data_IF_278976944121
#
_entry.id   IF_278976944121
#
_cell.length_a   1.000
_cell.length_b   1.000
_cell.length_c   1.000
_cell.angle_alpha   90.00
_cell.angle_beta   90.00
_cell.angle_gamma   90.00
#
_symmetry.space_group_name_H-M   'P 1'
#
loop_
_entity.id
_entity.type
_entity.pdbx_description
1 polymer ?
#
# COMPACT_ATOMS: atom_id res chain seq x y z
N UNK A 1 -29.29 12.04 11.53
CA UNK A 1 -28.93 10.85 10.90
C UNK A 1 -27.13 11.51 10.39
N UNK A 2 -26.08 11.52 11.07
CA UNK A 2 -24.91 11.85 10.92
C UNK A 2 -24.32 11.53 9.61
N UNK A 3 -23.98 12.66 9.07
CA UNK A 3 -23.38 12.13 7.29
C UNK A 3 -22.07 11.63 7.78
N UNK A 4 -21.80 10.61 7.90
CA UNK A 4 -20.40 9.54 7.74
C UNK A 4 -19.97 10.36 6.69
N UNK A 5 -18.98 11.18 6.84
CA UNK A 5 -18.09 11.85 6.11
C UNK A 5 -17.18 11.16 5.33
N UNK A 6 -17.08 10.94 3.99
CA UNK A 6 -16.00 10.24 3.02
C UNK A 6 -14.97 10.09 3.69
N UNK A 7 -14.33 9.19 4.04
CA UNK A 7 -13.15 8.85 4.56
C UNK A 7 -11.90 9.50 3.48
N UNK A 8 -11.11 10.24 3.91
CA UNK A 8 -10.09 11.18 2.87
C UNK A 8 -9.79 10.30 1.74
N UNK A 9 -9.70 10.55 1.08
CA UNK A 9 -8.93 9.77 -1.09
C UNK A 9 -7.76 9.65 -0.31
N UNK A 10 -7.55 9.17 0.33
CA UNK A 10 -5.94 8.56 0.82
C UNK A 10 -5.53 7.29 0.22
N UNK A 11 -4.45 7.20 -0.26
CA UNK A 11 -3.47 6.43 -0.94
C UNK A 11 -4.01 4.61 -0.86
N UNK A 12 -4.83 4.40 -1.41
CA UNK A 12 -5.54 3.23 -1.14
C UNK A 12 -4.36 2.05 -0.97
N UNK A 13 -4.74 0.87 -0.08
CA UNK A 13 -3.72 0.17 0.13
C UNK A 13 -3.61 -1.16 -0.77
N UNK A 14 -2.36 -1.23 -1.20
CA UNK A 14 -1.88 -2.07 -2.12
C UNK A 14 -2.49 -3.57 -2.16
N UNK A 15 -2.44 -3.58 -0.67
CA UNK A 15 -2.61 -5.34 -0.40
C UNK A 15 -4.46 -5.85 -0.66
N UNK A 16 -4.87 -4.23 -1.08
CA UNK A 16 -6.37 -4.40 -1.45
C UNK A 16 -6.92 -4.18 -2.70
N UNK A 17 -5.83 -4.03 -3.52
CA UNK A 17 -6.27 -4.29 -4.80
C UNK A 17 -4.91 -5.35 -5.44
N UNK A 18 -6.02 -5.72 -6.83
CA UNK A 18 -5.04 -6.60 -7.50
C UNK A 18 -4.53 -5.94 -8.78
N UNK A 19 -3.15 -5.50 -8.40
CA UNK A 19 -2.07 -4.87 -9.35
C UNK A 19 -1.91 -5.64 -10.73
N UNK A 20 -1.59 -5.21 -11.92
CA UNK A 20 -0.64 -5.43 -13.18
C UNK A 20 0.72 -5.14 -12.72
N UNK A 21 1.40 -6.43 -12.83
CA UNK A 21 3.08 -5.91 -12.83
C UNK A 21 3.45 -4.54 -14.01
N UNK A 22 2.86 -4.43 -14.97
CA UNK A 22 3.52 -3.69 -15.98
C UNK A 22 2.73 -2.56 -16.07
N UNK A 23 2.24 -2.39 -15.16
CA UNK A 23 1.09 -0.91 -14.88
C UNK A 23 0.97 -0.39 -13.92
N UNK A 24 2.35 -1.11 -12.98
CA UNK A 24 2.65 -0.28 -11.75
C UNK A 24 3.25 1.06 -11.77
N UNK A 25 3.18 1.97 -10.94
CA UNK A 25 3.77 3.45 -10.66
C UNK A 25 4.83 3.00 -9.98
N UNK A 26 5.54 4.15 -9.65
CA UNK A 26 6.99 3.97 -8.91
C UNK A 26 6.86 4.09 -7.61
N UNK A 27 5.31 4.74 -6.85
CA UNK A 27 5.20 4.95 -5.62
C UNK A 27 4.48 3.07 -5.43
N UNK A 28 3.47 2.46 -5.90
CA UNK A 28 3.48 0.89 -5.98
C UNK A 28 4.45 0.49 -5.92
N UNK A 29 5.53 0.54 -6.72
CA UNK A 29 6.53 -0.69 -6.39
C UNK A 29 7.13 -0.15 -5.34
N UNK A 30 7.40 1.38 -4.48
CA UNK A 30 8.16 1.02 -3.00
C UNK A 30 7.66 0.59 -2.26
N UNK A 31 6.40 0.46 -2.22
CA UNK A 31 5.03 -0.23 -1.92
C UNK A 31 5.46 -1.76 -1.47
N UNK A 32 5.18 -2.11 -2.64
CA UNK A 32 5.39 -3.69 -2.58
C UNK A 32 6.45 -3.68 -2.53
N UNK A 33 8.07 -3.66 -2.79
CA UNK A 33 9.11 -3.86 -2.46
C UNK A 33 9.76 -3.38 -1.04
N UNK A 34 8.47 -3.46 -0.41
CA UNK A 34 8.69 -3.47 1.48
C UNK A 34 9.58 -2.20 1.63
N UNK A 35 9.59 -1.14 0.88
CA UNK A 35 10.55 0.17 1.15
C UNK A 35 9.51 1.51 1.76
N UNK A 36 7.92 1.15 1.34
CA UNK A 36 6.83 1.75 1.95
C UNK A 36 6.14 1.75 2.33
N UNK A 37 5.40 1.80 3.52
CA UNK A 37 3.83 1.37 4.12
C UNK A 37 2.93 0.56 2.75
N UNK A 38 2.80 -0.02 2.70
CA UNK A 38 1.58 -0.47 2.01
C UNK A 38 0.40 0.42 2.10
N UNK A 39 -0.04 0.59 3.15
CA UNK A 39 -1.32 1.41 3.15
C UNK A 39 -1.41 2.86 2.85
N UNK A 40 0.31 3.85 3.23
CA UNK A 40 0.09 5.27 3.42
C UNK A 40 1.22 5.51 2.72
N UNK A 41 1.90 4.31 2.21
CA UNK A 41 3.32 5.19 1.21
C UNK A 41 4.27 5.76 2.25
N UNK A 42 4.68 5.99 3.31
CA UNK A 42 5.51 6.20 4.50
C UNK A 42 6.89 5.23 4.64
N UNK A 43 7.59 5.81 5.20
CA UNK A 43 9.11 4.70 5.25
C UNK A 43 9.48 5.01 6.47
N UNK A 44 8.36 5.18 7.49
CA UNK A 44 8.79 4.96 9.30
C UNK A 44 8.27 3.75 10.12
N UNK A 45 9.00 3.37 10.71
CA UNK A 45 8.91 2.45 11.72
C UNK A 45 7.92 1.40 10.68
N UNK A 46 8.49 0.53 9.70
CA UNK A 46 8.09 -0.14 8.61
C UNK A 46 8.05 -1.40 9.50
N UNK A 47 6.99 -2.57 9.35
CA UNK A 47 7.20 -3.55 10.22
C UNK A 47 6.55 -4.69 8.83
N UNK A 48 7.04 -6.39 9.06
CA UNK A 48 6.16 -6.99 8.24
C UNK A 48 4.13 -6.83 8.41
N UNK A 49 4.40 -6.57 7.37
CA UNK A 49 2.82 -6.27 6.81
C UNK A 49 1.96 -8.01 6.64
N UNK A 50 2.95 -8.67 5.85
CA UNK A 50 2.20 -9.74 4.83
C UNK A 50 2.55 -9.64 3.74
N UNK A 51 1.77 -10.25 3.05
CA UNK A 51 1.86 -10.51 1.66
C UNK A 51 0.64 -9.70 0.46
N UNK A 52 1.34 -9.06 -0.42
CA UNK A 52 0.56 -9.26 -1.75
C UNK A 52 0.76 -9.57 -2.88
N UNK A 53 -0.06 -9.63 -4.04
CA UNK A 53 0.07 -10.65 -5.16
C UNK A 53 0.14 -9.58 -6.40
N UNK A 54 0.77 -9.34 -7.30
CA UNK A 54 0.59 -8.65 -8.68
C UNK A 54 0.27 -9.87 -9.19
N UNK A 55 -0.45 -9.38 -10.88
CA UNK A 55 -0.28 -10.16 -11.99
C UNK A 55 0.85 -9.82 -12.99
N UNK A 56 1.52 -11.14 -13.29
CA UNK A 56 2.54 -10.87 -14.38
C UNK A 56 1.69 -10.80 -15.81
N UNK A 57 2.50 -10.00 -16.69
CA UNK A 57 2.18 -9.95 -17.96
C UNK A 57 1.71 -11.65 -18.56
N UNK A 58 2.79 -12.43 -17.92
CA UNK A 58 2.49 -13.88 -18.55
C UNK A 58 1.25 -14.70 -17.79
N UNK A 59 0.56 -14.03 -17.19
CA UNK A 59 -0.36 -14.37 -16.50
C UNK A 59 -0.13 -15.32 -15.12
N UNK A 60 1.09 -15.35 -14.29
CA UNK A 60 1.79 -15.76 -13.63
C UNK A 60 1.31 -14.71 -12.36
N UNK A 61 1.82 -15.62 -11.05
CA UNK A 61 1.17 -14.46 -10.21
C UNK A 61 3.22 -14.22 -9.28
N UNK A 62 3.26 -12.85 -9.27
CA UNK A 62 4.15 -12.29 -8.19
C UNK A 62 4.23 -12.00 -6.83
N UNK A 63 4.52 -12.69 -6.03
CA UNK A 63 4.20 -12.72 -4.50
C UNK A 63 4.99 -11.13 -3.89
N UNK A 64 4.99 -10.73 -3.13
CA UNK A 64 5.45 -9.28 -2.63
C UNK A 64 5.47 -9.67 -0.71
N UNK A 65 6.50 -9.47 -0.12
CA UNK A 65 6.24 -9.35 1.73
C UNK A 65 6.49 -7.76 1.42
N UNK A 66 5.59 -7.24 1.60
CA UNK A 66 5.13 -5.79 1.71
C UNK A 66 5.04 -5.66 3.29
N UNK A 67 5.54 -4.06 3.29
CA UNK A 67 5.55 -3.93 5.08
C UNK A 67 4.46 -3.10 5.27
N UNK A 68 3.92 -2.60 6.57
CA UNK A 68 3.00 -1.87 7.14
C UNK A 68 4.11 -1.03 8.38
N UNK A 69 3.60 0.67 7.99
CA UNK A 69 3.53 1.37 9.12
C UNK A 69 3.22 0.75 10.80
N UNK A 70 4.07 1.35 11.80
CA UNK A 70 3.76 0.50 13.05
C UNK A 70 2.19 1.19 13.67
N UNK A 71 1.57 2.24 12.62
CA UNK A 71 0.70 3.03 12.93
C UNK A 71 -1.08 2.41 12.79
N UNK A 72 -1.61 1.67 13.80
CA UNK A 72 -2.52 1.25 13.78
C UNK A 72 -3.75 1.66 13.24
N UNK A 73 -3.58 3.05 12.90
CA UNK A 73 -5.09 4.23 12.36
C UNK A 73 -4.42 4.58 10.76
N UNK A 74 -4.97 4.87 9.90
CA UNK A 74 -4.80 5.36 8.69
C UNK A 74 -4.69 6.86 8.84
N UNK A 75 -5.03 7.38 9.96
CA UNK A 75 -4.65 8.47 10.01
C UNK A 75 -3.45 9.24 10.89
N UNK A 76 -3.28 7.76 11.51
CA UNK A 76 -1.86 7.95 12.23
C UNK A 76 -0.66 7.55 11.65
N UNK A 77 -0.77 7.33 10.38
CA UNK A 77 0.02 7.16 9.43
C UNK A 77 0.94 8.61 8.79
N UNK A 78 1.47 9.00 8.75
CA UNK A 78 2.16 10.08 8.46
C UNK A 78 2.24 9.97 6.65
N UNK A 79 1.06 10.79 6.07
CA UNK A 79 1.66 10.68 4.83
C UNK A 79 2.13 11.51 4.06
N UNK A 80 3.12 10.85 3.28
CA UNK A 80 4.21 11.66 2.70
C UNK A 80 3.58 13.11 2.80
N UNK A 81 4.53 13.60 3.68
CA UNK A 81 4.18 15.33 3.38
C UNK A 81 4.92 15.77 2.08
N UNK A 82 4.17 16.25 0.72
CA UNK A 82 4.85 17.22 0.07
C UNK A 82 5.78 18.58 0.71
#
# INVERSE_FOLDING_TARGET
MPAKSPAPTGSEDVRAQVHDLASLTPETRLRLAGLACARCGGTEALRPGGHTYTHGPDGGRLGWAVKVCAATAPSTCPRKGS
#
